data_IF_352267445350
#
_entry.id   IF_352267445350
#
_cell.length_a   1.000
_cell.length_b   1.000
_cell.length_c   1.000
_cell.angle_alpha   90.00
_cell.angle_beta   90.00
_cell.angle_gamma   90.00
#
_symmetry.space_group_name_H-M   'P 1'
#
loop_
_entity.id
_entity.type
_entity.pdbx_description
1 polymer ?
#
# COMPACT_ATOMS: atom_id res chain seq x y z
N UNK A 1 40.85 -17.88 4.79
CA UNK A 1 41.28 -16.37 4.82
C UNK A 1 39.93 -15.85 5.72
N UNK A 2 40.21 -15.96 7.14
CA UNK A 2 39.03 -15.51 7.66
C UNK A 2 39.73 -15.07 9.60
N UNK A 3 39.77 -13.64 9.59
CA UNK A 3 40.43 -12.90 10.64
C UNK A 3 40.45 -11.88 10.64
N UNK A 4 39.67 -10.79 10.88
CA UNK A 4 39.68 -9.85 11.39
C UNK A 4 38.17 -9.79 12.59
N UNK A 5 38.41 -9.99 13.51
CA UNK A 5 36.75 -9.67 14.61
C UNK A 5 37.26 -9.52 15.75
N UNK A 6 38.46 -9.14 16.63
CA UNK A 6 38.90 -9.11 17.89
C UNK A 6 39.10 -7.68 18.48
N UNK A 7 38.45 -6.71 17.53
CA UNK A 7 39.73 -5.43 18.29
C UNK A 7 38.61 -5.09 18.56
N UNK A 8 37.17 -4.75 18.78
CA UNK A 8 36.33 -3.60 19.79
C UNK A 8 36.13 -4.18 20.92
N UNK A 9 36.07 -5.62 21.30
CA UNK A 9 35.64 -5.86 23.22
C UNK A 9 36.72 -5.05 24.30
N UNK A 10 37.96 -5.01 23.72
CA UNK A 10 39.46 -4.52 24.91
C UNK A 10 38.95 -3.34 25.25
N UNK A 11 37.86 -1.79 24.52
CA UNK A 11 38.14 -0.74 24.51
C UNK A 11 36.86 -0.28 25.60
N UNK A 12 35.97 -1.23 25.88
CA UNK A 12 34.93 -0.96 26.83
C UNK A 12 35.03 -1.22 28.47
N UNK A 13 36.21 -2.17 28.67
CA UNK A 13 36.68 -2.85 29.71
C UNK A 13 37.09 -2.11 30.79
N UNK A 14 37.11 -0.33 31.09
CA UNK A 14 37.99 0.64 31.75
C UNK A 14 37.03 1.39 31.82
N UNK A 15 35.53 1.23 31.65
CA UNK A 15 34.50 2.51 31.76
C UNK A 15 33.45 1.89 32.93
N UNK A 16 33.77 1.08 32.65
CA UNK A 16 32.25 0.12 33.74
C UNK A 16 32.43 -0.92 34.59
N UNK A 17 33.36 -1.27 35.35
CA UNK A 17 33.44 -2.57 36.29
C UNK A 17 32.16 -3.31 36.75
N UNK A 18 30.81 -2.36 37.47
CA UNK A 18 29.65 -2.91 37.70
C UNK A 18 28.87 -2.84 36.51
N UNK A 19 28.57 -2.62 35.89
CA UNK A 19 27.42 -2.34 34.84
C UNK A 19 28.22 -3.97 34.47
N UNK A 20 29.15 -4.44 34.06
CA UNK A 20 29.48 -5.67 33.42
C UNK A 20 29.48 -6.92 33.98
N UNK A 21 29.33 -6.94 35.48
CA UNK A 21 29.20 -7.24 36.72
C UNK A 21 27.88 -7.91 36.82
N UNK A 22 26.82 -6.80 36.24
CA UNK A 22 25.66 -7.38 36.46
C UNK A 22 25.01 -7.82 34.96
N UNK A 23 25.45 -7.37 34.02
CA UNK A 23 25.01 -8.20 32.44
C UNK A 23 25.32 -9.58 32.61
N UNK A 24 26.84 -9.81 33.23
CA UNK A 24 27.33 -11.27 33.25
C UNK A 24 26.40 -12.08 34.51
N UNK A 25 25.80 -11.70 35.70
CA UNK A 25 25.08 -12.51 36.19
C UNK A 25 23.47 -12.49 35.55
N UNK A 26 23.22 -11.61 34.87
CA UNK A 26 21.79 -11.86 33.81
C UNK A 26 21.95 -13.32 32.42
N UNK A 27 23.17 -12.98 32.22
CA UNK A 27 23.62 -14.17 31.21
C UNK A 27 23.60 -15.94 31.75
N UNK A 28 23.96 -16.19 33.37
CA UNK A 28 24.20 -16.93 33.81
C UNK A 28 22.56 -17.68 34.49
N UNK A 29 21.70 -16.94 34.26
CA UNK A 29 20.65 -17.74 34.95
C UNK A 29 19.76 -18.21 33.51
N UNK A 30 20.26 -18.55 32.21
CA UNK A 30 19.94 -19.82 31.19
C UNK A 30 20.45 -20.68 31.36
N UNK A 31 19.15 -21.62 32.01
CA UNK A 31 19.50 -22.60 32.18
C UNK A 31 19.33 -23.90 30.55
N UNK A 32 20.80 -24.39 30.91
CA UNK A 32 21.01 -25.04 29.26
C UNK A 32 19.62 -25.78 28.75
N UNK A 33 19.55 -25.56 27.54
CA UNK A 33 18.04 -26.47 26.70
C UNK A 33 18.31 -28.04 27.19
N UNK A 34 17.25 -28.69 27.74
CA UNK A 34 17.64 -30.26 28.13
C UNK A 34 18.38 -30.82 27.11
N UNK A 35 19.15 -31.89 27.25
CA UNK A 35 19.61 -33.00 26.44
C UNK A 35 18.40 -33.55 25.51
N UNK A 36 18.65 -34.22 24.55
CA UNK A 36 17.68 -34.63 23.25
C UNK A 36 17.60 -36.04 24.07
N UNK A 37 15.76 -36.18 24.30
CA UNK A 37 15.73 -37.25 24.68
C UNK A 37 15.03 -37.84 23.39
N UNK A 38 15.97 -39.44 23.40
CA UNK A 38 15.73 -40.04 22.47
C UNK A 38 14.60 -40.22 21.74
N UNK A 39 14.03 -39.64 20.54
CA UNK A 39 12.67 -40.35 20.38
C UNK A 39 12.88 -41.23 19.77
N UNK A 40 11.21 -41.99 20.32
CA UNK A 40 10.81 -42.99 20.18
C UNK A 40 10.94 -43.29 18.37
N UNK A 41 11.08 -44.40 18.02
CA UNK A 41 10.87 -44.60 16.38
C UNK A 41 9.43 -44.34 15.44
N UNK A 42 9.36 -43.03 15.26
CA UNK A 42 8.14 -42.77 14.54
C UNK A 42 8.32 -44.00 13.18
N UNK A 43 6.74 -44.65 13.57
CA UNK A 43 6.48 -45.47 11.96
C UNK A 43 6.13 -44.72 11.20
N UNK A 44 6.98 -45.03 9.95
CA UNK A 44 7.08 -44.49 8.34
C UNK A 44 5.13 -44.87 7.87
N UNK A 45 5.07 -43.81 7.89
CA UNK A 45 3.61 -44.10 6.80
C UNK A 45 3.65 -44.82 5.65
N UNK A 46 2.92 -45.82 5.77
CA UNK A 46 2.98 -46.85 4.77
C UNK A 46 2.74 -46.01 3.31
N UNK A 47 3.66 -46.46 1.95
CA UNK A 47 3.21 -45.59 0.86
C UNK A 47 2.34 -45.78 0.81
N UNK A 48 1.50 -44.52 0.37
CA UNK A 48 0.15 -44.18 -0.57
C UNK A 48 0.15 -44.52 -1.33
N UNK A 49 -0.42 -45.55 -1.80
CA UNK A 49 -0.81 -46.31 -3.31
C UNK A 49 -0.85 -44.61 -4.24
N UNK A 50 -1.02 -45.42 -5.71
CA UNK A 50 -0.54 -44.74 -6.81
C UNK A 50 -2.37 -43.92 -6.84
N UNK A 51 -3.17 -42.76 -6.99
CA UNK A 51 -3.72 -42.65 -7.08
C UNK A 51 -4.40 -43.11 -8.50
N UNK A 52 -5.97 -43.66 -8.46
CA UNK A 52 -5.96 -44.38 -10.17
C UNK A 52 -6.30 -43.09 -11.47
N UNK A 53 -5.74 -42.97 -12.48
CA UNK A 53 -5.63 -42.11 -13.23
C UNK A 53 -7.01 -41.83 -14.09
N UNK A 54 -7.16 -40.31 -13.40
CA UNK A 54 -8.37 -40.30 -14.33
C UNK A 54 -8.59 -40.53 -15.58
N UNK A 55 -9.57 -40.76 -16.75
CA UNK A 55 -9.71 -41.13 -17.62
C UNK A 55 -9.98 -39.70 -18.49
N UNK A 56 -9.04 -39.70 -19.61
CA UNK A 56 -8.88 -38.73 -21.09
C UNK A 56 -10.44 -38.21 -21.02
N UNK A 57 -10.39 -37.32 -20.75
CA UNK A 57 -11.58 -35.77 -20.52
C UNK A 57 -12.18 -36.22 -22.45
N UNK A 58 -13.45 -36.61 -22.15
CA UNK A 58 -14.04 -36.76 -24.20
C UNK A 58 -13.94 -35.18 -24.42
N UNK A 59 -12.93 -35.17 -25.84
CA UNK A 59 -12.85 -34.27 -26.76
C UNK A 59 -14.73 -34.08 -27.60
N UNK A 60 -15.22 -33.43 -26.13
CA UNK A 60 -16.63 -33.06 -26.83
C UNK A 60 -15.97 -31.77 -27.96
N UNK A 61 -16.67 -32.46 -29.23
CA UNK A 61 -16.50 -31.44 -30.69
C UNK A 61 -17.74 -30.74 -30.12
N UNK A 62 -16.97 -29.02 -30.16
CA UNK A 62 -17.76 -27.83 -29.91
C UNK A 62 -18.92 -28.13 -31.51
N UNK A 63 -19.78 -27.99 -31.71
CA UNK A 63 -20.69 -27.30 -32.74
C UNK A 63 -20.13 -26.10 -33.16
N UNK A 64 -19.55 -25.78 -34.27
CA UNK A 64 -19.41 -24.58 -34.74
C UNK A 64 -20.82 -23.72 -34.22
N UNK A 65 -20.92 -23.05 -33.72
CA UNK A 65 -21.75 -21.77 -33.22
C UNK A 65 -21.56 -21.01 -34.62
N UNK A 66 -22.38 -21.29 -35.22
CA UNK A 66 -22.59 -19.81 -36.35
C UNK A 66 -22.51 -18.45 -35.76
N UNK A 67 -21.65 -17.71 -35.28
CA UNK A 67 -22.01 -16.69 -34.98
C UNK A 67 -22.71 -15.43 -36.09
N UNK A 68 -24.21 -15.02 -35.17
CA UNK A 68 -24.99 -14.34 -36.38
C UNK A 68 -24.34 -13.08 -36.58
N UNK A 69 -24.53 -12.53 -37.86
CA UNK A 69 -23.87 -11.33 -38.39
C UNK A 69 -24.45 -10.13 -37.48
N UNK A 70 -23.93 -9.25 -36.61
CA UNK A 70 -24.61 -8.56 -36.31
C UNK A 70 -25.21 -7.31 -37.12
N UNK A 71 -26.77 -7.59 -36.79
CA UNK A 71 -27.86 -6.46 -37.71
C UNK A 71 -27.56 -5.22 -37.72
N UNK A 72 -27.23 -4.46 -38.45
CA UNK A 72 -27.34 -3.44 -38.69
C UNK A 72 -27.90 -2.22 -37.78
N UNK A 73 -27.27 -1.42 -36.59
CA UNK A 73 -28.20 -0.73 -36.05
C UNK A 73 -28.71 0.69 -36.63
N UNK A 74 -29.96 0.26 -35.65
CA UNK A 74 -31.09 1.21 -35.76
C UNK A 74 -30.23 2.72 -36.04
N UNK A 75 -30.36 3.85 -37.43
CA UNK A 75 -29.53 4.79 -37.69
C UNK A 75 -30.50 5.67 -36.62
N UNK A 76 -30.13 6.41 -35.39
CA UNK A 76 -30.67 6.98 -34.96
C UNK A 76 -30.57 8.28 -35.16
N UNK A 77 -31.87 8.79 -35.24
CA UNK A 77 -32.41 10.13 -35.68
C UNK A 77 -31.45 11.14 -35.25
N UNK A 78 -30.45 12.10 -36.05
CA UNK A 78 -29.51 13.20 -35.80
C UNK A 78 -30.30 13.82 -35.09
N UNK A 79 -30.20 13.93 -33.62
CA UNK A 79 -30.92 15.59 -32.23
C UNK A 79 -30.40 16.71 -33.16
N UNK A 80 -31.74 17.73 -33.07
CA UNK A 80 -31.70 18.82 -33.48
C UNK A 80 -30.64 19.27 -33.19
N UNK A 81 -29.60 20.29 -33.83
CA UNK A 81 -28.63 21.02 -33.31
C UNK A 81 -29.54 22.00 -32.46
N UNK A 82 -29.24 22.01 -31.11
CA UNK A 82 -29.73 23.15 -30.15
C UNK A 82 -28.92 24.19 -30.59
N UNK A 83 -29.56 25.32 -31.20
CA UNK A 83 -29.02 26.71 -31.34
C UNK A 83 -28.71 27.23 -30.14
N UNK A 84 -27.66 27.43 -29.80
CA UNK A 84 -27.10 28.25 -28.31
C UNK A 84 -26.93 29.21 -28.75
N UNK A 85 -28.61 30.10 -28.61
CA UNK A 85 -28.63 31.60 -28.85
C UNK A 85 -27.40 32.34 -27.83
N UNK A 86 -26.50 33.14 -28.81
CA UNK A 86 -25.34 33.75 -27.61
C UNK A 86 -26.11 34.99 -27.66
N UNK A 87 -26.49 34.99 -25.93
CA UNK A 87 -27.01 36.44 -25.60
C UNK A 87 -25.74 37.04 -25.42
N UNK A 88 -25.81 38.18 -26.15
CA UNK A 88 -24.48 39.02 -26.08
C UNK A 88 -24.62 40.09 -24.57
N UNK A 89 -23.19 39.89 -23.72
CA UNK A 89 -23.04 40.36 -22.75
C UNK A 89 -24.14 41.56 -22.50
N UNK A 90 -24.47 41.96 -21.13
CA UNK A 90 -24.65 43.03 -20.80
C UNK A 90 -23.67 44.39 -20.98
N UNK A 91 -23.88 45.53 -21.98
CA UNK A 91 -22.89 46.92 -22.16
C UNK A 91 -22.54 46.97 -20.78
N UNK A 92 -21.32 47.07 -20.59
CA UNK A 92 -20.69 47.87 -19.26
C UNK A 92 -20.91 48.92 -18.96
N UNK A 93 -21.73 49.02 -17.80
CA UNK A 93 -22.37 50.42 -17.32
C UNK A 93 -20.89 51.08 -16.94
N UNK A 94 -21.50 52.19 -17.03
CA UNK A 94 -20.39 53.10 -17.00
C UNK A 94 -20.13 53.36 -15.17
N UNK A 95 -18.39 52.82 -15.09
CA UNK A 95 -18.31 52.57 -13.73
C UNK A 95 -18.48 54.22 -13.04
N UNK A 96 -19.52 53.75 -11.84
CA UNK A 96 -19.62 54.79 -11.02
C UNK A 96 -18.71 54.66 -9.73
N UNK A 97 -17.34 55.26 -10.09
CA UNK A 97 -16.34 55.67 -8.74
C UNK A 97 -17.10 56.24 -8.07
N UNK A 98 -17.57 55.60 -7.06
CA UNK A 98 -18.07 55.82 -5.56
C UNK A 98 -16.81 56.20 -4.75
N UNK A 99 -16.59 57.12 -5.00
CA UNK A 99 -15.28 57.54 -3.45
C UNK A 99 -15.97 57.19 -2.34
N UNK A 100 -15.66 56.22 -1.78
CA UNK A 100 -15.81 55.66 -0.47
C UNK A 100 -15.06 56.86 0.73
N UNK A 101 -15.77 57.62 1.47
CA UNK A 101 -15.44 58.59 2.34
C UNK A 101 -14.51 57.85 3.27
N UNK A 102 -13.42 57.87 3.43
CA UNK A 102 -12.46 57.62 4.84
C UNK A 102 -13.39 57.73 6.32
N UNK A 103 -14.78 57.28 6.32
CA UNK A 103 -15.00 57.22 7.73
C UNK A 103 -14.27 56.01 8.41
N UNK A 104 -13.79 56.38 9.06
CA UNK A 104 -12.94 54.99 10.04
C UNK A 104 -13.52 54.92 11.21
N UNK A 105 -14.08 53.65 10.98
CA UNK A 105 -15.01 52.73 11.61
C UNK A 105 -13.91 51.49 11.50
N UNK A 106 -13.48 51.02 12.32
CA UNK A 106 -12.09 49.81 12.17
C UNK A 106 -12.95 48.68 11.82
N UNK A 107 -12.53 48.23 10.98
CA UNK A 107 -12.67 46.62 10.43
C UNK A 107 -12.09 45.89 11.41
N UNK A 108 -13.38 44.80 12.07
CA UNK A 108 -12.95 44.38 13.18
C UNK A 108 -11.88 43.04 11.97
N UNK A 109 -10.63 43.03 12.56
CA UNK A 109 -9.50 42.23 12.13
C UNK A 109 -9.87 41.03 12.51
N UNK A 110 -10.56 40.21 10.32
CA UNK A 110 -10.63 39.16 10.11
C UNK A 110 -9.58 38.30 10.59
N UNK A 111 -9.56 38.00 12.15
CA UNK A 111 -9.00 36.82 12.35
C UNK A 111 -8.71 35.47 11.31
N UNK A 112 -7.83 35.63 10.52
CA UNK A 112 -7.73 34.19 9.62
C UNK A 112 -8.07 32.83 10.54
N UNK A 113 -8.55 32.03 10.31
CA UNK A 113 -8.89 30.82 10.24
C UNK A 113 -7.56 30.07 10.49
N UNK A 114 -7.36 30.17 12.03
CA UNK A 114 -6.25 29.13 12.45
C UNK A 114 -5.93 27.76 11.57
N UNK A 115 -4.94 27.98 10.60
CA UNK A 115 -4.98 26.55 10.20
C UNK A 115 -4.91 25.32 11.00
N UNK A 116 -6.08 24.64 10.67
CA UNK A 116 -6.05 23.70 11.11
C UNK A 116 -5.00 22.64 11.60
N UNK A 117 -4.28 21.81 12.32
CA UNK A 117 -3.08 21.55 12.39
C UNK A 117 -3.47 19.98 11.94
N UNK A 118 -2.32 19.95 10.59
CA UNK A 118 -2.30 18.49 10.22
C UNK A 118 -2.09 17.78 10.78
N UNK A 119 -2.76 16.42 11.50
CA UNK A 119 -1.80 15.05 11.75
C UNK A 119 -0.42 14.83 11.09
N UNK A 120 0.60 14.53 12.05
CA UNK A 120 1.68 13.62 11.47
C UNK A 120 1.13 12.53 10.22
N UNK A 121 1.91 12.40 9.18
CA UNK A 121 1.44 11.60 8.23
C UNK A 121 1.02 10.00 9.06
N UNK A 122 2.00 9.49 9.62
CA UNK A 122 1.96 8.33 10.50
C UNK A 122 0.40 8.21 11.60
N UNK A 123 0.10 9.59 12.35
CA UNK A 123 -0.82 9.86 12.98
C UNK A 123 -1.61 9.28 11.99
N UNK A 124 -1.98 9.59 10.86
CA UNK A 124 -3.24 9.80 9.95
C UNK A 124 -3.48 8.60 9.95
N UNK A 125 -2.42 7.71 9.14
CA UNK A 125 -2.39 6.16 8.82
C UNK A 125 -2.95 5.52 10.07
N UNK A 126 -2.33 5.73 11.80
CA UNK A 126 -3.09 5.33 12.64
C UNK A 126 -5.06 5.59 12.88
N UNK A 127 -5.18 6.93 12.47
CA UNK A 127 -6.31 6.95 12.44
C UNK A 127 -7.04 6.35 11.43
N UNK A 128 -6.85 6.36 10.60
CA UNK A 128 -7.16 4.91 8.94
C UNK A 128 -7.28 3.73 9.81
N UNK A 129 -6.36 3.10 10.44
CA UNK A 129 -6.41 2.26 11.15
C UNK A 129 -8.12 1.86 12.09
N UNK A 130 -7.78 2.83 13.19
CA UNK A 130 -8.75 3.39 13.94
C UNK A 130 -10.32 3.10 13.30
N UNK A 131 -10.09 3.68 12.42
CA UNK A 131 -11.70 3.82 11.45
C UNK A 131 -12.22 2.61 10.55
N UNK A 132 -11.35 1.69 10.77
CA UNK A 132 -10.87 0.42 9.71
C UNK A 132 -11.27 1.02 7.97
N UNK A 133 -10.40 1.91 8.06
CA UNK A 133 -10.59 2.30 6.24
C UNK A 133 -9.34 1.56 6.16
N UNK A 134 -8.71 1.37 6.98
CA UNK A 134 -7.03 0.37 6.58
C UNK A 134 -7.23 -1.00 7.38
N UNK A 135 -6.75 -1.66 6.97
CA UNK A 135 -6.08 -2.96 8.27
C UNK A 135 -4.77 -3.02 7.66
N UNK A 136 -4.01 -4.23 8.83
CA UNK A 136 -2.96 -4.56 8.72
C UNK A 136 -2.97 -5.56 7.44
N UNK A 137 -1.98 -5.68 6.75
CA UNK A 137 -1.76 -6.61 5.47
C UNK A 137 -1.27 -7.77 6.12
N UNK A 138 -1.57 -9.00 5.48
CA UNK A 138 -0.83 -10.11 6.21
C UNK A 138 -0.11 -10.80 4.99
N UNK A 139 0.78 -11.85 5.22
CA UNK A 139 1.90 -12.49 4.07
C UNK A 139 0.80 -13.01 3.13
N UNK A 140 -0.74 -13.11 3.22
CA UNK A 140 -1.17 -13.89 2.26
C UNK A 140 -1.99 -12.73 1.34
N UNK A 141 -2.00 -11.65 1.82
CA UNK A 141 -2.33 -10.43 0.79
C UNK A 141 -0.93 -9.97 0.26
N UNK A 142 0.40 -10.23 0.13
CA UNK A 142 1.20 -9.69 -0.22
C UNK A 142 1.10 -10.53 -1.63
N UNK A 143 1.03 -12.20 -1.21
CA UNK A 143 1.03 -13.56 -1.75
C UNK A 143 0.24 -13.38 -3.12
N UNK A 144 -1.26 -13.46 -2.44
CA UNK A 144 -2.21 -13.17 -3.49
C UNK A 144 -1.61 -11.99 -4.51
N UNK A 145 -1.39 -10.23 -4.43
CA UNK A 145 -1.20 -9.90 -4.94
C UNK A 145 0.44 -10.19 -5.84
N UNK A 146 1.37 -10.74 -5.52
CA UNK A 146 2.59 -11.40 -6.08
C UNK A 146 2.24 -12.23 -7.42
N UNK A 147 1.18 -13.32 -6.80
CA UNK A 147 0.74 -14.28 -7.83
C UNK A 147 0.14 -13.89 -9.10
N UNK A 148 -0.25 -12.24 -9.40
CA UNK A 148 -0.94 -11.42 -10.57
C UNK A 148 0.22 -10.77 -10.79
N UNK A 149 1.17 -10.38 -10.14
CA UNK A 149 2.47 -9.70 -10.34
C UNK A 149 3.40 -10.61 -10.87
N UNK A 150 3.64 -10.99 -12.30
CA UNK A 150 4.75 -11.20 -12.81
C UNK A 150 6.03 -11.05 -13.11
N UNK A 151 6.38 -10.07 -11.97
CA UNK A 151 7.44 -9.13 -12.22
C UNK A 151 8.19 -9.18 -10.63
N UNK A 152 7.01 -8.93 -9.40
CA UNK A 152 7.15 -9.15 -8.16
C UNK A 152 8.24 -10.08 -7.40
N UNK A 153 9.53 -10.29 -7.78
CA UNK A 153 10.47 -11.35 -7.33
C UNK A 153 10.82 -11.82 -5.76
N UNK A 154 12.50 -12.30 -5.68
CA UNK A 154 13.03 -11.89 -4.12
C UNK A 154 13.40 -10.61 -4.20
N UNK A 155 13.97 -9.52 -5.23
CA UNK A 155 13.96 -8.36 -5.18
C UNK A 155 13.13 -7.43 -4.91
N UNK A 156 11.68 -7.62 -5.16
CA UNK A 156 10.81 -7.25 -4.61
C UNK A 156 11.03 -7.40 -2.69
N UNK A 157 10.43 -8.77 -2.29
CA UNK A 157 11.03 -9.16 -0.92
C UNK A 157 12.06 -8.29 -0.10
N UNK A 158 12.90 -8.75 -0.93
CA UNK A 158 14.32 -7.65 -0.24
C UNK A 158 13.67 -6.35 0.12
N UNK A 159 13.99 -5.56 -1.30
CA UNK A 159 13.64 -4.18 -1.12
C UNK A 159 12.53 -3.44 -0.09
N UNK A 160 11.41 -4.70 0.12
CA UNK A 160 10.35 -4.24 1.11
C UNK A 160 10.37 -4.75 2.36
N UNK A 161 10.99 -5.58 2.68
CA UNK A 161 10.94 -5.94 3.82
C UNK A 161 10.88 -5.25 5.09
N UNK A 162 11.42 -4.17 5.14
CA UNK A 162 11.29 -3.15 6.41
C UNK A 162 10.09 -2.63 6.50
N UNK A 163 8.72 -2.25 5.05
CA UNK A 163 8.29 -1.30 5.16
C UNK A 163 7.07 -2.63 5.36
N UNK A 164 5.90 -1.12 6.37
CA UNK A 164 4.99 -2.03 6.75
C UNK A 164 3.99 -2.03 5.83
N UNK A 165 2.72 -2.84 5.68
CA UNK A 165 2.20 -3.09 4.65
C UNK A 165 0.40 -2.61 5.58
N UNK A 166 -0.42 -1.91 4.51
CA UNK A 166 -1.42 -2.20 4.72
C UNK A 166 -2.38 -2.09 3.71
N UNK A 167 -3.70 -2.82 3.86
CA UNK A 167 -4.90 -3.18 2.78
C UNK A 167 -5.64 -1.91 3.31
N UNK A 168 -6.00 -1.23 1.88
CA UNK A 168 -7.24 -0.10 1.64
C UNK A 168 -8.45 -0.69 1.64
N UNK A 169 -9.41 -0.54 2.63
CA UNK A 169 -10.72 -1.41 2.38
C UNK A 169 -12.04 -0.78 2.04
N UNK A 170 -11.67 0.71 1.77
CA UNK A 170 -12.83 1.38 1.73
C UNK A 170 -11.82 3.38 1.21
N UNK A 171 -12.66 3.78 0.98
CA UNK A 171 -12.36 5.48 0.49
C UNK A 171 -11.35 6.26 1.94
N UNK A 172 -10.18 6.42 1.20
CA UNK A 172 -9.07 6.35 1.83
C UNK A 172 -7.80 7.68 1.14
N UNK A 173 -7.47 8.58 2.08
CA UNK A 173 -6.67 9.55 1.68
C UNK A 173 -5.39 9.58 2.09
N UNK A 174 -4.38 9.11 1.24
CA UNK A 174 -3.48 9.00 1.46
C UNK A 174 -2.53 10.05 2.01
N UNK A 175 -2.05 10.27 3.56
CA UNK A 175 -1.20 11.51 3.39
C UNK A 175 -0.05 12.00 3.10
N UNK A 176 0.13 13.19 3.26
CA UNK A 176 1.34 14.02 2.21
C UNK A 176 2.62 13.53 3.49
N UNK A 177 3.97 13.16 3.00
CA UNK A 177 4.96 13.04 3.58
C UNK A 177 5.10 11.52 4.23
N UNK A 178 4.78 10.56 3.26
CA UNK A 178 4.94 9.13 3.42
C UNK A 178 6.41 8.61 2.58
N UNK A 179 7.04 9.09 3.48
CA UNK A 179 8.95 8.97 2.96
C UNK A 179 9.91 8.43 3.67
N UNK A 180 10.80 7.74 3.34
CA UNK A 180 12.08 7.49 4.06
C UNK A 180 11.78 6.43 5.19
N UNK A 181 11.67 6.60 6.04
CA UNK A 181 11.43 5.50 6.92
C UNK A 181 10.06 5.53 7.15
N UNK A 182 9.54 6.24 7.01
CA UNK A 182 7.85 6.60 7.24
C UNK A 182 7.35 6.04 5.66
N UNK A 183 7.81 5.80 4.82
CA UNK A 183 7.52 5.00 3.41
C UNK A 183 6.65 3.78 4.02
N UNK A 184 5.45 3.58 3.47
CA UNK A 184 4.67 1.92 3.36
C UNK A 184 4.09 1.95 2.48
N UNK A 185 3.63 -0.08 2.30
CA UNK A 185 2.95 -0.71 1.28
C UNK A 185 1.55 -0.33 1.66
N UNK A 186 1.04 0.38 0.39
CA UNK A 186 -0.81 0.18 0.34
C UNK A 186 -1.29 -0.86 -0.62
N UNK A 187 -2.07 -1.98 -0.43
CA UNK A 187 -2.31 -2.80 -1.29
C UNK A 187 -4.06 -2.32 -0.91
N UNK A 188 -4.68 -2.35 -1.93
CA UNK A 188 -5.99 -1.81 -2.96
C UNK A 188 -6.66 -3.56 -2.65
N UNK A 189 -7.85 -3.54 -2.32
CA UNK A 189 -8.29 -4.57 -2.20
C UNK A 189 -9.87 -4.82 -3.19
N UNK A 190 -10.06 -5.65 -4.01
CA UNK A 190 -10.65 -6.05 -4.79
C UNK A 190 -11.86 -5.12 -4.43
N UNK A 191 -12.65 -4.22 -5.14
CA UNK A 191 -13.69 -3.74 -4.83
C UNK A 191 -13.64 -2.18 -4.09
N UNK A 192 -12.11 -2.19 -3.41
CA UNK A 192 -11.88 -0.84 -2.93
C UNK A 192 -11.77 0.45 -3.94
N UNK A 193 -12.02 1.54 -3.15
CA UNK A 193 -12.21 2.70 -4.29
C UNK A 193 -10.39 3.14 -4.50
N UNK A 194 -10.16 3.66 -5.19
CA UNK A 194 -8.79 3.84 -5.63
C UNK A 194 -8.35 5.35 -4.55
N UNK A 195 -7.78 5.22 -3.81
CA UNK A 195 -7.32 6.28 -2.62
C UNK A 195 -6.87 7.47 -3.64
N UNK A 196 -7.08 8.63 -3.19
CA UNK A 196 -6.48 10.22 -3.35
C UNK A 196 -5.71 10.24 -2.72
N UNK A 197 -5.12 11.56 -2.88
CA UNK A 197 -3.40 12.35 -2.33
C UNK A 197 -2.42 11.98 -2.53
N UNK A 198 -1.39 11.85 -1.83
CA UNK A 198 0.19 11.79 -2.43
C UNK A 198 0.43 10.68 -2.25
N UNK A 199 0.90 9.79 -2.88
CA UNK A 199 1.15 8.11 -2.73
C UNK A 199 2.87 8.49 -2.28
N UNK A 200 3.60 9.61 -2.46
CA UNK A 200 4.92 9.55 -2.21
C UNK A 200 6.01 8.73 -2.47
N UNK A 201 6.73 7.99 -1.69
CA UNK A 201 7.27 6.38 -1.63
C UNK A 201 6.66 5.05 -1.37
N UNK A 202 5.27 5.69 -0.97
CA UNK A 202 4.85 4.68 -0.61
C UNK A 202 3.61 3.95 -1.57
N UNK A 203 4.09 2.76 -2.20
CA UNK A 203 3.44 2.19 -3.60
C UNK A 203 2.11 1.47 -3.11
N UNK A 204 1.63 1.62 -4.58
CA UNK A 204 0.06 0.82 -4.35
C UNK A 204 -0.07 0.07 -5.32
N UNK A 205 -0.40 -0.98 -4.42
CA UNK A 205 -0.12 -2.38 -4.42
C UNK A 205 -1.61 -2.75 -5.48
N UNK A 206 -2.07 -2.86 -6.47
CA UNK A 206 -3.89 -2.88 -6.88
C UNK A 206 -3.95 -4.80 -6.75
N UNK A 207 -4.43 -5.32 -6.26
CA UNK A 207 -5.09 -6.93 -5.65
C UNK A 207 -5.57 -7.21 -6.84
N UNK A 208 -6.21 -7.03 -7.54
CA UNK A 208 -7.31 -7.07 -8.63
C UNK A 208 -6.47 -7.67 -10.03
N UNK A 209 -5.61 -6.53 -10.46
CA UNK A 209 -5.04 -6.31 -11.54
C UNK A 209 -3.24 -6.84 -11.79
N UNK A 210 -2.83 -7.24 -10.29
CA UNK A 210 -1.63 -6.87 -9.79
C UNK A 210 -1.03 -5.81 -10.20
N UNK A 211 -1.17 -4.64 -10.05
CA UNK A 211 -0.40 -3.44 -10.61
C UNK A 211 0.62 -3.31 -9.78
N UNK A 212 1.32 -2.35 -9.90
CA UNK A 212 2.19 -1.37 -9.02
C UNK A 212 2.01 -0.71 -9.97
N UNK A 213 1.73 0.82 -8.12
CA UNK A 213 1.22 2.32 -9.26
C UNK A 213 2.38 3.30 -7.86
N UNK A 214 3.16 4.19 -8.73
CA UNK A 214 3.64 4.75 -7.71
C UNK A 214 5.23 5.08 -8.13
N UNK A 215 5.71 6.30 -7.98
CA UNK A 215 6.93 6.73 -8.78
C UNK A 215 8.44 5.60 -7.99
N UNK A 216 8.07 4.38 -7.36
CA UNK A 216 9.17 4.07 -6.42
C UNK A 216 8.48 2.16 -7.39
N UNK A 217 7.67 1.90 -7.93
CA UNK A 217 7.45 0.54 -8.12
C UNK A 217 8.29 0.01 -9.28
N UNK A 218 8.64 1.19 -10.20
CA UNK A 218 10.07 0.21 -11.30
C UNK A 218 11.27 -0.37 -10.60
N UNK A 219 11.65 0.79 -9.52
CA UNK A 219 12.75 0.46 -8.43
C UNK A 219 11.92 -0.60 -7.15
N UNK A 220 11.11 -0.95 -6.98
CA UNK A 220 10.71 -2.35 -6.23
C UNK A 220 10.72 -3.66 -7.46
N UNK A 221 10.30 -3.70 -8.58
CA UNK A 221 10.05 -5.11 -9.11
C UNK A 221 10.82 -5.07 -10.54
N UNK A 222 11.65 -4.18 -10.79
CA UNK A 222 12.77 -4.85 -11.90
C UNK A 222 13.85 -5.39 -10.98
N UNK A 223 14.36 -6.53 -11.78
CA UNK A 223 15.40 -7.39 -11.68
C UNK A 223 16.84 -6.92 -11.94
#
# INVERSE_FOLDING_TARGET
MLAAGVGVAAALAHAFPDELARAVATLRGWAAPDAPVAGSPVALPAPMAPSPSSPPASVATSPAVEVPEPAPAPVEPAAPMTVIQVIPPPRPEPYRVVRQRPDSAASPAVTAPRAAVRPSPQKAVVEALRAGTLRLATSSDLAAWKSRNGQAGAVFDERTRYMKAYVITRDFEIPDGLSGADAVLFLIQPGAPYPHGSEGHSPLLDMQSGACIGGICSMLTEE
#
